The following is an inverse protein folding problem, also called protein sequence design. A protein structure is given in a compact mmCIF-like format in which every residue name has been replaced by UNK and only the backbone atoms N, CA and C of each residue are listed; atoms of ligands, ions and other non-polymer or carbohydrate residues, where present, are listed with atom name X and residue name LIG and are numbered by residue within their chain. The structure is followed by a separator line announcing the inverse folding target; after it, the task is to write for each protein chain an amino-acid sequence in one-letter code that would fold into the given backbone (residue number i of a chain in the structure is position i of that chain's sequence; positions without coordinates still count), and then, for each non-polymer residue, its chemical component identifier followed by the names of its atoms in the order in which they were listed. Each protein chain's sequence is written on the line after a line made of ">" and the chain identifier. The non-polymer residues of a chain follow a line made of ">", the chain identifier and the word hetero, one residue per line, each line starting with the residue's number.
data_IF_584238508844
#
_entry.id   IF_584238508844
#
_cell.length_a   1.000
_cell.length_b   1.000
_cell.length_c   1.000
_cell.angle_alpha   90.00
_cell.angle_beta   90.00
_cell.angle_gamma   90.00
#
_symmetry.space_group_name_H-M   'P 1'
#
loop_
_entity.id
_entity.type
_entity.pdbx_description
1 polymer ?
#
# COMPACT_ATOMS: atom_id res chain seq x y z
N UNK A 1 -4.77 -55.62 -12.78
CA UNK A 1 -4.82 -56.07 -10.83
C UNK A 1 -4.49 -54.54 -10.16
N UNK A 2 -5.46 -54.56 -8.95
CA UNK A 2 -5.32 -53.31 -8.14
C UNK A 2 -6.34 -51.81 -8.68
N UNK A 3 -7.51 -52.18 -7.84
CA UNK A 3 -9.08 -51.31 -8.16
C UNK A 3 -7.99 -50.19 -7.41
N UNK A 4 -9.15 -48.59 -7.17
CA UNK A 4 -9.58 -48.03 -6.18
C UNK A 4 -10.61 -47.70 -6.86
N UNK A 5 -11.92 -47.41 -5.74
CA UNK A 5 -13.07 -47.00 -6.05
C UNK A 5 -13.18 -45.39 -5.34
N UNK A 6 -14.03 -44.65 -6.32
CA UNK A 6 -14.77 -43.97 -5.96
C UNK A 6 -16.49 -43.93 -5.27
N UNK A 7 -16.71 -43.32 -4.54
CA UNK A 7 -18.28 -43.79 -4.06
C UNK A 7 -18.93 -43.09 -5.04
N UNK A 8 -19.81 -44.09 -5.82
CA UNK A 8 -20.75 -43.50 -6.74
C UNK A 8 -21.88 -43.19 -6.32
N UNK A 9 -22.63 -41.51 -5.64
CA UNK A 9 -23.85 -42.04 -4.62
C UNK A 9 -24.92 -41.49 -6.12
N UNK A 10 -25.52 -43.24 -6.40
CA UNK A 10 -26.68 -43.20 -7.04
C UNK A 10 -27.93 -42.49 -6.36
N UNK A 11 -28.44 -41.43 -6.84
CA UNK A 11 -29.69 -40.89 -6.02
C UNK A 11 -31.10 -41.78 -7.12
N UNK A 12 -31.31 -42.71 -6.10
CA UNK A 12 -33.05 -42.83 -6.69
C UNK A 12 -33.67 -42.20 -6.61
N UNK A 13 -33.87 -41.23 -7.63
CA UNK A 13 -35.16 -40.22 -8.64
C UNK A 13 -36.53 -41.63 -8.65
N UNK A 14 -37.70 -41.61 -7.98
CA UNK A 14 -38.45 -42.01 -8.22
C UNK A 14 -39.38 -40.58 -8.33
N UNK A 15 -39.79 -40.91 -10.12
CA UNK A 15 -40.25 -39.80 -10.62
C UNK A 15 -41.74 -40.22 -10.23
N UNK A 16 -42.35 -39.16 -9.05
CA UNK A 16 -44.36 -39.24 -9.48
C UNK A 16 -44.80 -37.21 -10.12
N UNK A 17 -44.72 -37.12 -11.47
CA UNK A 17 -45.08 -36.81 -12.27
C UNK A 17 -46.43 -36.26 -11.37
N UNK A 18 -46.74 -34.40 -11.28
CA UNK A 18 -47.90 -33.94 -11.57
C UNK A 18 -47.45 -32.63 -10.96
N UNK A 19 -48.15 -31.58 -12.20
CA UNK A 19 -47.52 -30.31 -12.38
C UNK A 19 -48.21 -29.32 -11.70
N UNK A 20 -47.79 -28.03 -11.96
CA UNK A 20 -48.86 -26.65 -11.57
C UNK A 20 -48.35 -26.08 -9.91
N UNK A 21 -47.32 -25.52 -9.56
CA UNK A 21 -47.48 -23.66 -9.75
C UNK A 21 -45.95 -23.76 -8.66
N UNK A 22 -45.74 -22.00 -8.94
CA UNK A 22 -44.75 -21.38 -9.29
C UNK A 22 -44.32 -21.32 -7.52
N UNK A 23 -42.56 -21.54 -7.20
CA UNK A 23 -42.00 -20.88 -6.43
C UNK A 23 -42.34 -20.44 -4.97
N UNK A 24 -42.59 -21.84 -4.48
CA UNK A 24 -42.33 -21.68 -2.67
C UNK A 24 -41.59 -22.80 -2.64
N UNK A 25 -40.31 -22.64 -1.69
CA UNK A 25 -40.07 -23.96 -1.32
C UNK A 25 -39.83 -23.92 0.60
N UNK A 26 -40.10 -24.21 0.80
CA UNK A 26 -40.01 -24.36 2.54
C UNK A 26 -39.54 -25.48 2.83
N UNK A 27 -38.21 -25.46 2.88
CA UNK A 27 -37.68 -27.05 3.34
C UNK A 27 -36.39 -26.23 4.40
N UNK A 28 -36.49 -25.99 5.92
CA UNK A 28 -35.90 -26.41 6.91
C UNK A 28 -34.96 -27.59 6.48
N UNK A 29 -33.71 -27.65 6.17
CA UNK A 29 -33.08 -28.65 6.17
C UNK A 29 -32.19 -27.85 7.12
N UNK A 30 -31.89 -28.89 8.04
CA UNK A 30 -30.74 -28.67 8.87
C UNK A 30 -29.36 -29.10 8.97
N UNK A 31 -28.97 -28.66 7.61
CA UNK A 31 -27.71 -28.67 7.16
C UNK A 31 -27.09 -28.22 8.53
N UNK A 32 -26.22 -28.80 9.11
CA UNK A 32 -25.17 -28.70 10.12
C UNK A 32 -24.26 -27.82 9.15
N UNK A 33 -24.73 -26.94 9.31
CA UNK A 33 -22.98 -25.84 8.91
C UNK A 33 -22.64 -26.38 9.79
N UNK A 34 -21.43 -26.66 9.43
CA UNK A 34 -20.14 -26.50 9.98
C UNK A 34 -19.90 -24.47 9.99
N UNK A 35 -20.37 -23.79 10.86
CA UNK A 35 -19.80 -22.58 10.68
C UNK A 35 -18.49 -22.42 10.85
N UNK A 36 -17.71 -21.90 9.78
CA UNK A 36 -16.15 -21.97 10.02
C UNK A 36 -15.69 -21.20 11.26
N UNK A 37 -15.14 -21.93 12.40
CA UNK A 37 -15.04 -20.97 13.35
C UNK A 37 -14.45 -19.79 13.17
N UNK A 38 -14.89 -18.54 13.23
CA UNK A 38 -14.08 -17.48 12.32
C UNK A 38 -12.76 -17.23 13.58
N UNK A 39 -11.53 -17.22 13.36
CA UNK A 39 -10.38 -17.33 14.59
C UNK A 39 -10.70 -15.99 14.88
N UNK A 40 -10.58 -15.65 16.22
CA UNK A 40 -10.65 -14.51 16.59
C UNK A 40 -9.05 -14.29 16.56
N UNK A 41 -8.75 -13.14 15.97
CA UNK A 41 -7.70 -12.68 15.72
C UNK A 41 -7.98 -11.74 16.96
N UNK A 42 -7.10 -12.10 18.24
CA UNK A 42 -7.15 -10.73 18.89
C UNK A 42 -6.13 -9.99 18.59
N UNK A 43 -6.14 -8.89 18.08
CA UNK A 43 -5.97 -7.70 17.85
C UNK A 43 -6.30 -6.86 19.05
N UNK A 44 -5.08 -6.51 19.78
CA UNK A 44 -5.49 -5.16 20.61
C UNK A 44 -5.10 -4.35 19.99
N UNK A 45 -6.58 -3.45 20.04
CA UNK A 45 -6.87 -2.30 19.24
C UNK A 45 -5.91 -1.06 19.75
N UNK A 46 -5.93 -1.35 21.39
CA UNK A 46 -5.39 -0.08 21.95
C UNK A 46 -4.03 0.06 21.91
N UNK A 47 -3.33 -0.47 21.34
CA UNK A 47 -1.22 -0.22 20.77
C UNK A 47 -0.88 -0.09 19.61
N UNK A 48 -2.28 0.08 18.49
CA UNK A 48 -2.07 0.43 17.07
C UNK A 48 -1.39 1.63 16.74
N UNK A 49 0.18 1.54 16.19
CA UNK A 49 0.84 2.72 15.67
C UNK A 49 0.87 2.85 14.48
N UNK A 50 1.30 3.99 13.55
CA UNK A 50 1.62 4.24 12.16
C UNK A 50 3.15 3.44 12.33
N UNK A 51 3.88 2.87 10.78
CA UNK A 51 4.51 2.12 10.13
C UNK A 51 5.69 3.02 10.60
N UNK A 52 5.87 4.17 10.63
CA UNK A 52 6.76 5.30 10.52
C UNK A 52 7.37 5.22 12.30
N UNK A 53 6.98 4.73 13.13
CA UNK A 53 7.05 4.59 14.76
C UNK A 53 8.03 3.72 14.90
N UNK A 54 8.61 2.59 13.75
CA UNK A 54 9.45 1.01 14.62
C UNK A 54 10.67 1.85 13.56
N UNK A 55 10.71 3.02 12.40
CA UNK A 55 11.74 3.36 11.93
C UNK A 55 13.17 3.65 12.86
N UNK A 56 12.61 4.03 13.94
CA UNK A 56 13.92 4.42 15.06
C UNK A 56 14.38 3.12 14.92
N UNK A 57 14.23 2.22 15.55
CA UNK A 57 14.53 0.68 15.74
C UNK A 57 15.32 -0.09 14.58
N UNK A 58 15.39 0.64 13.53
CA UNK A 58 16.04 0.13 12.11
C UNK A 58 17.10 1.13 11.53
N UNK A 59 17.10 2.28 12.37
CA UNK A 59 18.19 3.12 12.52
C UNK A 59 18.85 3.29 10.80
N UNK A 60 20.36 3.37 10.78
CA UNK A 60 21.34 3.41 9.28
C UNK A 60 21.10 2.42 8.40
N UNK A 61 19.66 0.91 8.83
CA UNK A 61 19.52 0.10 7.78
C UNK A 61 18.82 0.41 6.62
N UNK A 62 19.20 0.39 5.33
CA UNK A 62 18.52 0.41 3.82
C UNK A 62 17.05 0.15 4.27
N UNK A 63 16.17 1.14 3.67
CA UNK A 63 14.70 1.17 3.66
C UNK A 63 14.41 0.74 1.99
N UNK A 64 14.86 1.72 1.87
CA UNK A 64 14.34 2.06 0.10
C UNK A 64 16.19 2.29 -0.68
N UNK A 65 15.41 1.42 -1.80
CA UNK A 65 16.65 1.94 -2.73
C UNK A 65 16.09 2.11 -4.27
N UNK A 66 16.18 3.24 -4.71
CA UNK A 66 15.46 3.99 -6.10
C UNK A 66 16.59 4.28 -6.91
N UNK A 67 16.34 5.22 -8.03
CA UNK A 67 16.80 5.65 -8.83
C UNK A 67 17.94 6.66 -8.04
N UNK A 68 17.74 7.35 -7.64
CA UNK A 68 18.64 8.30 -6.66
C UNK A 68 19.54 8.05 -5.59
N UNK A 69 19.12 6.94 -5.03
CA UNK A 69 20.24 6.13 -4.17
C UNK A 69 19.72 5.21 -3.62
N UNK A 70 20.50 5.10 -2.08
CA UNK A 70 19.87 4.48 -1.20
C UNK A 70 19.14 5.17 0.40
N UNK A 71 18.39 4.89 0.89
CA UNK A 71 17.85 5.57 1.80
C UNK A 71 17.44 4.53 3.23
N UNK A 72 17.91 5.40 4.40
CA UNK A 72 17.91 4.52 5.37
C UNK A 72 16.77 4.99 5.95
N UNK A 73 16.33 4.01 6.84
CA UNK A 73 15.15 4.29 8.01
C UNK A 73 14.81 5.55 8.70
N UNK A 74 16.30 6.06 8.97
CA UNK A 74 16.65 7.16 9.94
C UNK A 74 16.52 8.52 8.88
N UNK A 75 16.70 8.44 7.53
CA UNK A 75 16.42 9.03 6.13
C UNK A 75 15.33 9.26 6.01
N UNK A 76 14.62 8.55 5.84
CA UNK A 76 13.30 8.88 5.77
C UNK A 76 12.47 9.56 6.72
N UNK A 77 12.41 8.87 8.04
CA UNK A 77 12.14 9.23 9.27
C UNK A 77 12.37 10.96 9.37
N UNK A 78 13.78 11.55 9.26
CA UNK A 78 14.43 12.73 9.39
C UNK A 78 13.41 13.48 8.62
N UNK A 79 13.27 13.11 7.40
CA UNK A 79 13.00 13.62 6.23
C UNK A 79 11.30 14.10 6.71
N UNK A 80 10.94 13.21 6.87
CA UNK A 80 9.13 12.78 6.79
C UNK A 80 9.09 13.93 7.99
N UNK A 81 9.80 13.93 9.48
CA UNK A 81 9.68 14.94 10.53
C UNK A 81 9.94 16.74 10.06
N UNK A 82 11.34 17.01 9.45
CA UNK A 82 11.15 18.25 8.45
C UNK A 82 9.74 18.66 7.54
N UNK A 83 9.76 17.95 6.58
CA UNK A 83 8.48 17.99 5.86
C UNK A 83 6.92 18.14 6.60
N UNK A 84 6.56 17.22 7.80
CA UNK A 84 5.40 17.35 8.80
C UNK A 84 5.47 18.75 9.49
N UNK A 85 6.89 19.72 9.86
CA UNK A 85 6.73 20.58 10.16
C UNK A 85 6.23 21.74 9.40
N UNK A 86 6.57 21.27 8.08
CA UNK A 86 6.74 22.53 6.99
C UNK A 86 5.30 22.50 6.60
N UNK A 87 4.59 21.45 6.79
CA UNK A 87 2.82 21.30 6.54
C UNK A 87 2.44 21.72 7.41
N UNK A 88 2.67 21.68 8.99
CA UNK A 88 2.02 22.43 10.09
C UNK A 88 2.01 23.85 9.86
N UNK A 89 3.46 24.24 9.75
CA UNK A 89 3.36 25.60 9.44
C UNK A 89 2.82 26.55 8.50
N UNK A 90 2.66 25.86 7.33
CA UNK A 90 1.98 25.75 5.99
C UNK A 90 0.32 26.40 6.53
N UNK A 91 -0.15 25.11 7.23
CA UNK A 91 -1.58 25.13 7.49
C UNK A 91 -2.00 26.11 8.81
N UNK A 92 -0.51 26.44 9.88
CA UNK A 92 -1.00 27.77 10.72
C UNK A 92 -1.14 26.19 12.08
N UNK A 93 -0.60 25.06 12.23
CA UNK A 93 -1.11 24.23 13.29
C UNK A 93 -0.21 23.71 14.06
N UNK A 94 -0.31 23.70 15.12
CA UNK A 94 0.90 22.36 16.02
C UNK A 94 1.32 21.70 15.74
N UNK A 95 2.37 21.13 15.34
CA UNK A 95 2.55 19.26 14.80
C UNK A 95 1.69 18.65 15.85
N UNK A 96 1.34 17.98 14.60
CA UNK A 96 0.22 16.33 15.07
C UNK A 96 -1.01 17.32 15.71
N UNK A 97 -1.44 18.88 15.04
CA UNK A 97 -2.58 19.09 15.35
C UNK A 97 -3.76 19.35 14.28
N UNK A 98 -3.29 18.42 13.04
CA UNK A 98 -3.89 18.61 12.16
C UNK A 98 -5.61 18.16 11.88
N UNK A 99 -5.79 17.07 12.69
CA UNK A 99 -7.17 16.49 13.12
C UNK A 99 -7.42 16.01 11.76
N UNK A 100 -6.83 15.20 11.21
CA UNK A 100 -7.62 14.56 10.04
C UNK A 100 -7.45 15.52 9.05
N UNK A 101 -7.13 16.39 8.83
CA UNK A 101 -7.04 17.00 7.53
C UNK A 101 -6.08 16.49 6.34
N UNK A 102 -6.78 16.57 4.99
CA UNK A 102 -6.61 15.98 3.86
C UNK A 102 -5.02 16.38 3.29
N UNK A 103 -4.11 15.56 3.02
CA UNK A 103 -2.65 16.13 2.55
C UNK A 103 -2.72 15.46 1.16
N UNK A 104 -3.02 16.02 0.09
CA UNK A 104 -2.86 15.73 -0.98
C UNK A 104 -1.50 15.50 -1.21
N UNK A 105 -0.62 14.36 -2.13
CA UNK A 105 0.73 14.56 -2.54
C UNK A 105 0.92 13.75 -3.56
N UNK A 106 1.52 14.12 -4.42
CA UNK A 106 2.46 13.84 -5.91
C UNK A 106 3.65 13.65 -5.89
N UNK A 107 3.81 12.34 -5.63
CA UNK A 107 5.12 11.75 -5.81
C UNK A 107 5.77 10.77 -7.07
N UNK A 108 6.79 10.79 -7.55
CA UNK A 108 7.15 9.40 -7.92
C UNK A 108 6.95 7.73 -7.52
N UNK A 109 7.47 6.75 -8.06
CA UNK A 109 7.66 5.57 -7.80
C UNK A 109 8.79 5.66 -6.64
N UNK A 110 9.32 6.28 -5.38
CA UNK A 110 10.66 6.31 -5.18
C UNK A 110 10.56 6.75 -3.87
N UNK A 111 11.18 7.04 -2.65
CA UNK A 111 11.34 7.34 -1.43
C UNK A 111 10.96 8.88 -1.03
N UNK A 112 10.43 9.83 -1.94
CA UNK A 112 9.54 11.21 -1.71
C UNK A 112 8.12 10.77 -1.48
N UNK A 113 7.83 9.75 -1.81
CA UNK A 113 6.57 8.81 -1.49
C UNK A 113 6.43 8.53 -0.23
N UNK A 114 7.47 7.99 0.47
CA UNK A 114 7.21 7.45 1.63
C UNK A 114 7.43 8.75 2.50
N UNK A 115 8.32 9.64 2.02
CA UNK A 115 8.58 10.62 3.30
C UNK A 115 7.23 11.38 3.29
N UNK A 116 6.51 11.82 2.09
CA UNK A 116 5.42 12.85 2.11
C UNK A 116 4.45 11.87 2.68
N UNK A 117 4.24 10.65 2.36
CA UNK A 117 3.27 9.71 3.50
C UNK A 117 3.09 9.62 4.71
N UNK A 118 4.81 9.65 5.49
CA UNK A 118 4.80 9.88 7.43
C UNK A 118 4.63 11.16 7.54
N UNK A 119 4.98 12.16 6.49
CA UNK A 119 5.01 13.61 6.95
C UNK A 119 3.46 14.01 7.11
N UNK A 120 2.89 13.68 5.81
CA UNK A 120 1.34 13.82 6.75
C UNK A 120 0.52 12.65 7.77
N UNK A 121 1.07 12.22 8.21
CA UNK A 121 0.68 11.07 9.31
C UNK A 121 1.37 11.82 10.59
N UNK A 122 2.94 12.16 10.64
CA UNK A 122 3.16 12.58 11.85
C UNK A 122 2.64 14.15 12.10
N UNK A 123 2.00 14.75 10.73
CA UNK A 123 1.01 16.19 11.60
C UNK A 123 -0.13 15.58 11.70
N UNK A 124 -0.74 14.79 11.84
CA UNK A 124 -1.91 14.25 12.34
C UNK A 124 -3.36 14.42 11.22
N UNK A 125 -2.43 14.17 9.62
CA UNK A 125 -3.03 14.24 8.73
C UNK A 125 -3.68 13.32 8.21
N UNK A 126 -4.51 13.34 7.36
CA UNK A 126 -4.80 11.84 6.16
C UNK A 126 -4.23 12.14 4.44
N UNK A 127 -3.68 10.88 4.41
CA UNK A 127 -3.01 11.14 3.61
C UNK A 127 -3.99 10.59 2.12
N UNK A 128 -3.39 11.59 1.13
CA UNK A 128 -4.23 11.52 -0.30
C UNK A 128 -3.41 11.15 -1.09
N UNK A 129 -2.75 10.35 -1.47
CA UNK A 129 -2.04 9.70 -2.85
C UNK A 129 -2.47 10.26 -4.42
N UNK A 130 -1.79 10.98 -5.04
CA UNK A 130 -2.22 11.24 -6.16
C UNK A 130 -1.24 10.38 -7.08
N UNK A 131 -1.61 10.68 -8.54
CA UNK A 131 -1.20 9.63 -9.29
C UNK A 131 -0.76 10.10 -10.49
N UNK A 132 0.62 10.55 -11.01
CA UNK A 132 1.13 11.30 -11.72
C UNK A 132 0.82 10.94 -13.42
N UNK A 133 0.00 10.33 -13.72
CA UNK A 133 -0.17 9.29 -14.85
C UNK A 133 -2.26 10.09 -15.47
N UNK A 134 -2.50 10.35 -13.93
CA UNK A 134 -4.24 10.59 -14.21
C UNK A 134 -4.24 12.22 -14.98
N UNK A 135 -5.19 12.67 -16.33
CA UNK A 135 -5.33 13.67 -16.26
C UNK A 135 -5.52 14.76 -15.32
N UNK A 136 -5.04 16.12 -15.49
CA UNK A 136 -5.35 17.14 -14.55
C UNK A 136 -6.88 17.08 -14.00
N UNK A 137 -7.72 16.99 -15.01
CA UNK A 137 -9.32 16.98 -14.47
C UNK A 137 -9.50 16.02 -13.48
N UNK A 138 -8.95 14.73 -13.38
CA UNK A 138 -8.88 13.67 -12.05
C UNK A 138 -8.19 13.88 -10.86
N UNK A 139 -6.80 14.44 -11.48
CA UNK A 139 -6.11 15.57 -10.50
C UNK A 139 -6.97 16.26 -9.36
N UNK A 140 -7.57 16.95 -10.30
CA UNK A 140 -8.71 18.08 -9.64
C UNK A 140 -9.64 17.36 -8.90
N UNK A 141 -10.43 16.60 -9.72
CA UNK A 141 -11.87 15.62 -8.92
C UNK A 141 -11.40 15.03 -7.76
N UNK A 142 -9.73 14.46 -7.66
CA UNK A 142 -9.49 13.76 -6.34
C UNK A 142 -9.15 14.72 -4.91
N UNK A 143 -8.60 16.17 -5.35
CA UNK A 143 -8.59 17.33 -4.62
C UNK A 143 -9.28 17.61 -3.82
N UNK A 144 -10.58 17.74 -4.66
CA UNK A 144 -12.03 18.37 -4.55
C UNK A 144 -12.63 17.71 -3.85
N UNK A 145 -12.91 16.55 -4.53
CA UNK A 145 -13.90 15.47 -3.51
C UNK A 145 -13.12 14.87 -2.16
N UNK A 146 -11.98 14.87 -2.34
CA UNK A 146 -11.39 14.47 -0.79
C UNK A 146 -11.03 15.48 0.40
N UNK A 147 -11.98 17.34 -0.39
CA UNK A 147 -11.44 18.06 0.24
C UNK A 147 -9.89 18.49 1.24
N UNK A 148 -8.95 18.24 -0.23
CA UNK A 148 -7.88 18.44 0.83
C UNK A 148 -7.68 19.97 1.30
N UNK A 149 -6.62 20.00 2.32
CA UNK A 149 -6.05 21.54 2.93
C UNK A 149 -4.91 21.96 2.32
N UNK A 150 -4.08 20.87 2.42
CA UNK A 150 -2.60 21.09 1.38
C UNK A 150 -2.06 20.29 0.38
N UNK A 151 -1.23 20.81 -0.68
CA UNK A 151 -0.85 19.86 -1.75
C UNK A 151 0.99 20.02 -1.30
N UNK A 152 0.89 18.46 -1.77
CA UNK A 152 2.95 18.00 -1.53
C UNK A 152 3.43 17.75 -2.70
N UNK A 153 3.80 18.38 -3.93
CA UNK A 153 4.21 17.96 -4.99
C UNK A 153 6.12 17.46 -4.62
N UNK A 154 6.31 16.66 -4.55
CA UNK A 154 7.85 15.92 -5.20
C UNK A 154 8.62 16.49 -6.58
N UNK A 155 9.75 16.71 -6.72
CA UNK A 155 10.01 17.19 -7.76
C UNK A 155 10.03 16.15 -8.86
N UNK A 156 9.88 15.73 -10.22
CA UNK A 156 9.32 17.24 -10.59
C UNK A 156 7.87 17.55 -10.77
N UNK A 157 7.52 16.62 -10.20
CA UNK A 157 5.97 16.77 -9.88
C UNK A 157 4.91 18.59 -9.54
N UNK A 158 5.95 18.93 -9.48
CA UNK A 158 5.55 20.47 -9.26
C UNK A 158 4.49 21.26 -10.28
N UNK A 159 5.21 20.94 -11.29
CA UNK A 159 4.42 21.55 -12.91
C UNK A 159 3.04 21.28 -12.68
N UNK A 160 2.63 19.77 -12.67
CA UNK A 160 1.57 19.31 -12.60
C UNK A 160 0.41 19.84 -11.41
N UNK A 161 1.25 20.03 -10.06
CA UNK A 161 0.30 20.32 -8.95
C UNK A 161 0.45 21.89 -8.99
N UNK A 162 1.42 22.82 -8.88
CA UNK A 162 0.99 24.24 -8.39
C UNK A 162 -0.38 24.83 -9.66
N UNK A 163 -0.48 24.53 -10.90
CA UNK A 163 -2.19 25.05 -11.60
C UNK A 163 -3.13 24.85 -10.87
N UNK A 164 -3.15 23.62 -10.23
CA UNK A 164 -4.44 22.83 -9.27
C UNK A 164 -4.50 23.50 -7.93
N UNK A 165 -2.84 23.66 -7.69
CA UNK A 165 -3.47 24.56 -5.97
C UNK A 165 -3.81 26.57 -6.65
N UNK A 166 -2.88 26.54 -7.57
CA UNK A 166 -3.87 28.44 -7.19
C UNK A 166 -5.13 28.29 -8.06
N UNK A 167 -5.85 27.45 -8.62
CA UNK A 167 -7.14 27.49 -9.22
C UNK A 167 -8.34 27.03 -7.84
N UNK A 168 -7.57 26.03 -7.55
CA UNK A 168 -7.99 25.83 -6.08
C UNK A 168 -8.06 26.39 -4.46
N UNK A 169 -7.37 27.26 -4.46
CA UNK A 169 -6.64 28.14 -3.35
C UNK A 169 -6.24 27.85 -2.32
N UNK A 170 -5.38 26.73 -2.76
CA UNK A 170 -4.63 25.80 -1.90
C UNK A 170 -3.10 26.24 -1.71
N UNK A 171 -2.09 25.60 -0.30
CA UNK A 171 -1.25 25.66 -0.33
C UNK A 171 -0.76 24.57 -1.05
N UNK A 172 0.78 24.97 -1.44
CA UNK A 172 1.45 24.09 -1.92
C UNK A 172 3.10 23.93 -1.60
N UNK A 173 3.13 22.95 -1.58
CA UNK A 173 4.58 22.74 -0.62
C UNK A 173 5.65 22.00 -1.92
N UNK A 174 6.53 22.08 -2.37
CA UNK A 174 7.75 21.24 -2.89
C UNK A 174 8.48 20.44 -2.41
N UNK A 175 8.53 19.50 -2.68
CA UNK A 175 10.21 18.72 -1.77
C UNK A 175 11.12 18.72 -3.11
N UNK A 176 12.33 18.58 -2.57
CA UNK A 176 13.32 19.08 -3.47
C UNK A 176 13.65 17.17 -3.89
N UNK A 177 14.84 17.47 -5.16
CA UNK A 177 14.78 16.04 -5.94
C UNK A 177 14.79 14.80 -4.69
N UNK A 178 14.45 13.56 -4.93
CA UNK A 178 14.80 12.54 -3.87
C UNK A 178 16.30 12.19 -4.13
N UNK A 179 17.31 12.56 -4.75
CA UNK A 179 18.72 12.55 -4.09
C UNK A 179 18.92 13.40 -3.17
N UNK A 180 18.00 14.66 -2.45
CA UNK A 180 18.61 15.37 -1.80
C UNK A 180 17.11 15.61 -0.49
N UNK A 181 16.57 14.74 -0.44
CA UNK A 181 15.36 14.48 0.55
C UNK A 181 15.80 15.38 1.80
N UNK A 182 17.30 15.19 2.41
CA UNK A 182 17.94 15.59 3.42
C UNK A 182 18.06 17.16 3.63
N UNK A 183 17.57 17.76 2.38
CA UNK A 183 17.67 19.02 2.60
C UNK A 183 16.30 20.01 2.91
N UNK A 184 15.73 19.01 3.61
CA UNK A 184 14.09 19.82 4.00
C UNK A 184 14.48 20.13 5.31
N UNK A 185 14.37 21.33 5.89
CA UNK A 185 14.34 21.77 6.94
C UNK A 185 13.55 21.58 7.58
N UNK A 186 14.10 21.62 8.98
CA UNK A 186 13.37 21.47 10.33
C UNK A 186 12.48 22.62 10.53
N UNK A 187 11.16 22.92 10.85
CA UNK A 187 9.94 23.87 11.37
C UNK A 187 10.27 23.73 13.02
N UNK A 188 10.30 24.45 13.74
CA UNK A 188 10.31 24.96 15.03
C UNK A 188 9.06 24.98 15.36
N UNK A 189 8.06 23.52 15.65
CA UNK A 189 6.74 23.55 16.09
C UNK A 189 6.10 23.27 17.06
N UNK A 190 5.50 23.48 17.93
CA UNK A 190 5.02 22.98 19.26
C UNK A 190 4.25 21.54 18.87
N UNK A 191 4.30 20.51 19.49
CA UNK A 191 4.15 19.11 19.30
C UNK A 191 2.73 19.04 20.33
N UNK A 192 2.14 18.31 19.88
CA UNK A 192 0.97 17.48 20.21
C UNK A 192 0.87 16.36 20.10
N UNK A 193 0.89 15.37 21.01
CA UNK A 193 1.05 14.45 21.13
C UNK A 193 -0.63 13.67 20.66
N UNK A 194 -0.39 12.76 19.42
CA UNK A 194 -1.36 11.93 19.07
C UNK A 194 -2.16 10.97 19.80
N UNK A 195 -2.97 10.91 20.15
CA UNK A 195 -3.57 9.45 20.91
C UNK A 195 -4.59 8.89 20.05
N UNK A 196 -4.51 7.69 20.51
CA UNK A 196 -5.90 6.68 19.86
C UNK A 196 -5.41 6.65 17.92
N UNK A 197 -4.53 6.84 17.71
CA UNK A 197 -3.61 6.11 16.35
C UNK A 197 -4.59 4.92 15.61
N UNK A 198 -4.91 4.27 16.16
CA UNK A 198 -6.31 3.05 15.38
C UNK A 198 -7.49 3.58 14.90
N UNK A 199 -8.23 4.48 15.50
CA UNK A 199 -9.29 5.43 14.78
C UNK A 199 -9.13 6.71 14.36
N UNK A 200 -7.31 7.25 14.13
CA UNK A 200 -7.89 8.17 13.61
C UNK A 200 -7.82 7.96 11.69
N UNK A 201 -8.15 8.72 10.80
CA UNK A 201 -7.98 8.79 9.25
C UNK A 201 -6.18 8.62 9.40
N UNK A 202 -5.51 7.54 8.36
CA UNK A 202 -4.37 7.23 7.45
C UNK A 202 -4.77 7.82 6.02
N UNK A 203 -5.26 6.90 5.36
CA UNK A 203 -5.23 7.63 4.09
C UNK A 203 -6.55 7.35 3.24
N UNK A 204 -6.74 7.90 2.43
CA UNK A 204 -7.72 7.70 1.37
C UNK A 204 -7.27 7.41 0.20
N UNK A 205 -8.04 6.25 -0.47
CA UNK A 205 -7.00 5.85 -1.31
C UNK A 205 -8.35 5.76 -2.83
N UNK A 206 -8.31 6.69 -3.91
CA UNK A 206 -9.45 6.45 -5.17
C UNK A 206 -9.27 5.37 -6.15
N UNK A 207 -10.54 4.79 -6.17
CA UNK A 207 -10.60 3.96 -6.89
C UNK A 207 -11.90 3.77 -7.78
N UNK A 208 -11.19 3.14 -9.08
CA UNK A 208 -11.72 3.59 -10.51
C UNK A 208 -13.53 2.25 -10.40
N UNK A 209 -14.05 3.33 -9.66
CA UNK A 209 -15.88 2.19 -9.69
C UNK A 209 -16.20 2.00 -10.97
N UNK A 210 -16.93 0.91 -11.10
CA UNK A 210 -17.47 0.38 -12.12
C UNK A 210 -18.48 1.08 -12.53
N UNK A 211 -19.28 2.02 -11.73
CA UNK A 211 -20.52 2.80 -12.21
C UNK A 211 -20.46 4.65 -12.15
N UNK A 212 -19.31 5.34 -12.18
CA UNK A 212 -18.79 6.50 -12.70
C UNK A 212 -17.83 7.35 -12.00
N UNK A 213 -17.79 8.54 -11.01
CA UNK A 213 -16.39 8.57 -11.15
C UNK A 213 -15.44 7.88 -9.75
N UNK A 214 -14.17 8.16 -9.83
CA UNK A 214 -13.25 7.23 -8.93
C UNK A 214 -14.36 7.90 -7.34
N UNK A 215 -14.08 6.46 -6.38
CA UNK A 215 -14.63 6.52 -5.10
C UNK A 215 -13.59 6.65 -3.72
N UNK A 216 -13.41 7.64 -3.07
CA UNK A 216 -12.32 7.65 -2.15
C UNK A 216 -12.34 6.73 -1.29
N UNK A 217 -12.07 5.55 -0.65
CA UNK A 217 -12.20 4.68 0.29
C UNK A 217 -11.29 5.05 1.09
N UNK A 218 -11.75 5.42 2.45
CA UNK A 218 -10.94 6.05 3.97
C UNK A 218 -10.09 4.53 4.49
N UNK A 219 -9.40 4.72 4.61
CA UNK A 219 -8.33 3.58 5.75
C UNK A 219 -8.42 4.46 7.05
N UNK A 220 -8.53 4.28 8.36
CA UNK A 220 -7.97 3.95 9.51
C UNK A 220 -6.19 3.62 9.57
N UNK A 221 -5.72 4.34 10.27
CA UNK A 221 -4.27 3.66 10.81
C UNK A 221 -3.95 1.87 11.35
N UNK A 222 -5.43 1.65 12.22
CA UNK A 222 -5.95 0.84 12.25
C UNK A 222 -6.01 -0.45 11.34
N UNK A 223 -7.20 -0.11 10.48
CA UNK A 223 -7.40 -0.94 8.96
C UNK A 223 -5.83 -1.31 8.66
N UNK A 224 -4.60 -0.36 8.02
CA UNK A 224 -3.75 -0.38 7.52
C UNK A 224 -2.96 -1.14 8.47
N UNK A 225 -2.93 -0.94 9.65
CA UNK A 225 -2.18 -1.83 10.59
C UNK A 225 -2.45 -3.51 10.67
N UNK A 226 -3.98 -3.55 10.47
CA UNK A 226 -4.10 -5.12 10.54
C UNK A 226 -3.88 -5.75 8.90
N UNK A 227 -4.11 -4.94 8.12
CA UNK A 227 -3.27 -5.85 6.46
C UNK A 227 -2.02 -5.90 6.70
N UNK A 228 -1.45 -5.08 6.66
CA UNK A 228 0.35 -5.16 7.02
C UNK A 228 0.43 -6.57 8.11
N UNK A 229 -0.07 -6.40 9.37
CA UNK A 229 0.10 -7.18 10.47
C UNK A 229 0.09 -8.66 9.90
N UNK A 230 -1.15 -8.77 9.20
CA UNK A 230 -1.86 -10.09 8.50
C UNK A 230 -1.26 -10.45 7.70
N UNK A 231 -0.33 -9.99 6.45
CA UNK A 231 0.53 -10.21 5.20
C UNK A 231 2.39 -10.59 6.45
N UNK A 232 2.66 -9.60 7.23
CA UNK A 232 3.48 -10.11 7.40
C UNK A 232 3.99 -11.21 8.31
N UNK A 233 2.34 -11.75 9.10
CA UNK A 233 2.41 -12.68 9.47
C UNK A 233 2.20 -13.78 8.60
N UNK A 234 1.39 -14.10 8.01
CA UNK A 234 1.00 -15.22 6.87
C UNK A 234 2.31 -15.57 5.43
N UNK A 235 3.07 -14.32 4.92
CA UNK A 235 4.01 -14.37 4.64
C UNK A 235 5.00 -14.88 5.36
N UNK A 236 5.60 -14.50 6.67
CA UNK A 236 7.05 -14.70 7.20
C UNK A 236 7.82 -13.60 6.85
N UNK A 237 7.25 -12.48 6.85
CA UNK A 237 8.62 -11.04 6.52
C UNK A 237 9.32 -10.88 7.64
N UNK A 238 10.57 -11.04 7.04
CA UNK A 238 11.77 -10.79 7.62
C UNK A 238 12.26 -9.39 7.42
N UNK A 239 13.66 -8.73 8.41
CA UNK A 239 14.35 -7.88 8.50
C UNK A 239 15.29 -8.28 7.21
N UNK A 240 15.51 -9.29 6.96
CA UNK A 240 16.69 -9.97 5.83
C UNK A 240 15.82 -9.76 4.18
N UNK A 241 14.62 -9.27 4.16
CA UNK A 241 13.68 -9.54 2.97
C UNK A 241 14.36 -8.33 2.12
N UNK A 242 14.11 -8.38 0.74
CA UNK A 242 14.50 -7.82 -0.20
C UNK A 242 13.50 -7.86 -1.11
N UNK A 243 12.33 -6.61 -1.09
CA UNK A 243 11.21 -6.67 -2.39
C UNK A 243 11.73 -5.95 -3.71
N UNK A 244 11.32 -6.57 -4.40
CA UNK A 244 11.08 -5.34 -5.61
C UNK A 244 9.75 -5.06 -5.17
N UNK A 245 9.67 -3.42 -5.84
CA UNK A 245 8.74 -2.60 -5.86
C UNK A 245 8.19 -2.25 -7.71
N UNK A 246 7.64 -2.35 -7.82
CA UNK A 246 7.14 -1.69 -9.34
C UNK A 246 5.90 -1.87 -9.85
N UNK A 247 4.96 -1.60 -8.45
CA UNK A 247 3.58 -1.49 -8.61
C UNK A 247 3.57 0.28 -8.38
N UNK A 248 2.00 0.70 -9.28
CA UNK A 248 1.71 2.15 -8.65
C UNK A 248 1.18 2.54 -7.64
N UNK A 249 1.78 3.27 -6.63
CA UNK A 249 1.97 3.89 -5.42
C UNK A 249 0.60 4.72 -4.74
N UNK A 250 -0.83 4.21 -5.78
CA UNK A 250 -1.95 4.68 -5.85
C UNK A 250 -2.99 3.97 -5.72
N UNK A 251 -2.64 2.52 -5.32
CA UNK A 251 -3.22 1.41 -5.34
C UNK A 251 -3.24 0.97 -4.38
N UNK A 252 -4.01 0.16 -3.13
CA UNK A 252 -4.14 0.08 -1.77
C UNK A 252 -2.73 -1.54 -1.75
N UNK A 253 -2.79 -2.26 -2.85
CA UNK A 253 -2.21 -3.56 -3.04
C UNK A 253 -0.28 -2.97 -3.10
N UNK A 254 -0.34 -1.72 -3.51
CA UNK A 254 1.15 -1.28 -4.26
C UNK A 254 1.74 -0.90 -2.75
N UNK A 255 0.82 0.09 -2.18
CA UNK A 255 1.22 0.67 -0.90
C UNK A 255 1.32 -0.32 0.57
N UNK A 256 0.14 -0.72 0.67
CA UNK A 256 0.10 -1.74 1.91
C UNK A 256 1.14 -3.20 1.95
N UNK A 257 1.04 -3.94 0.77
CA UNK A 257 1.99 -5.26 0.37
C UNK A 257 3.03 -4.83 0.35
N UNK A 258 3.85 -4.16 -0.80
CA UNK A 258 5.01 -3.97 -1.60
C UNK A 258 5.83 -2.57 -0.82
N UNK A 259 5.15 -1.87 0.17
CA UNK A 259 5.59 -0.68 0.54
C UNK A 259 5.82 -0.78 2.45
N UNK A 260 4.72 -0.60 2.43
CA UNK A 260 4.47 -0.86 4.13
C UNK A 260 4.15 -2.09 5.35
N UNK A 261 4.64 -3.32 4.07
CA UNK A 261 4.89 -4.81 4.89
C UNK A 261 6.40 -4.70 5.33
N UNK A 262 7.49 -4.41 3.94
CA UNK A 262 8.59 -4.56 4.31
C UNK A 262 9.51 -3.37 5.30
N UNK A 263 8.33 -2.12 5.38
CA UNK A 263 9.22 -0.93 6.29
C UNK A 263 8.40 -1.34 7.59
N UNK A 264 7.67 -2.34 7.95
CA UNK A 264 7.26 -2.45 9.19
C UNK A 264 8.35 -3.68 9.45
N UNK A 265 8.69 -4.23 9.00
CA UNK A 265 9.55 -5.34 9.47
C UNK A 265 11.38 -5.27 9.97
N UNK A 266 11.11 -3.99 9.43
CA UNK A 266 12.95 -3.53 8.55
C UNK A 266 13.27 -4.41 7.63
N UNK A 267 12.90 -4.85 6.48
CA UNK A 267 13.06 -5.00 5.31
C UNK A 267 13.77 -3.80 4.38
N UNK A 268 13.96 -4.48 2.88
CA UNK A 268 14.43 -3.72 2.19
C UNK A 268 13.72 -3.52 1.11
N UNK A 269 13.15 -2.07 0.29
CA UNK A 269 12.13 -1.86 -0.70
C UNK A 269 13.16 -1.54 -2.06
N UNK A 270 13.61 -2.14 -3.41
CA UNK A 270 13.56 -1.91 -4.13
C UNK A 270 12.75 -1.02 -4.89
N UNK A 271 12.64 -0.05 -5.33
CA UNK A 271 11.35 0.56 -5.85
C UNK A 271 12.33 1.23 -7.47
N UNK A 272 11.18 0.39 -8.46
CA UNK A 272 11.23 0.64 -9.61
C UNK A 272 10.63 1.98 -10.40
N UNK A 273 11.12 3.18 -11.06
CA UNK A 273 10.10 4.56 -11.32
C UNK A 273 8.94 4.23 -12.06
N UNK A 274 9.03 2.82 -13.18
CA UNK A 274 8.07 2.13 -13.69
C UNK A 274 8.36 0.56 -13.96
N UNK A 275 7.28 0.13 -14.15
CA UNK A 275 7.31 -1.34 -14.73
C UNK A 275 7.77 -1.20 -15.74
N UNK A 276 8.71 -1.46 -16.42
CA UNK A 276 9.13 -1.55 -18.17
C UNK A 276 9.38 -3.19 -18.38
N UNK A 277 8.59 -4.08 -18.79
CA UNK A 277 9.07 -5.71 -19.03
C UNK A 277 10.18 -5.38 -19.67
N UNK A 278 10.33 -4.73 -20.89
CA UNK A 278 11.01 -4.61 -21.96
C UNK A 278 12.50 -4.63 -21.51
N UNK A 279 12.91 -3.70 -20.53
CA UNK A 279 14.16 -3.03 -19.91
C UNK A 279 14.68 -4.19 -19.36
N UNK A 280 16.40 -5.14 -20.02
CA UNK A 280 17.29 -6.05 -19.79
C UNK A 280 17.46 -5.36 -18.57
N UNK A 281 17.56 -4.36 -17.60
CA UNK A 281 18.24 -4.82 -16.51
C UNK A 281 17.09 -5.12 -15.57
N UNK A 282 15.51 -5.08 -15.63
CA UNK A 282 14.53 -5.40 -14.92
C UNK A 282 14.65 -7.53 -15.30
N UNK A 283 14.88 -7.75 -16.20
CA UNK A 283 14.60 -8.87 -16.74
C UNK A 283 16.46 -9.26 -15.87
N UNK A 284 17.53 -8.79 -16.11
CA UNK A 284 18.67 -9.27 -15.34
C UNK A 284 19.16 -9.13 -13.90
N UNK A 285 18.31 -8.05 -13.69
CA UNK A 285 18.09 -7.95 -12.20
C UNK A 285 16.91 -9.36 -11.77
N UNK A 286 15.86 -8.72 -12.11
CA UNK A 286 15.51 -10.38 -11.66
C UNK A 286 16.20 -11.96 -11.89
N UNK A 287 16.34 -12.02 -13.18
CA UNK A 287 17.52 -12.86 -13.27
C UNK A 287 18.63 -13.23 -12.37
N UNK A 288 19.39 -11.80 -12.27
CA UNK A 288 20.32 -12.15 -10.87
C UNK A 288 20.11 -12.70 -9.64
N UNK A 289 18.96 -11.74 -9.34
CA UNK A 289 18.21 -12.14 -8.33
C UNK A 289 17.63 -13.48 -8.17
N UNK A 290 16.83 -14.21 -9.42
CA UNK A 290 16.95 -15.58 -9.72
C UNK A 290 17.93 -16.60 -9.49
N UNK A 291 18.68 -16.50 -10.19
CA UNK A 291 20.29 -16.88 -10.24
C UNK A 291 21.05 -17.25 -9.17
N UNK A 292 20.86 -16.20 -8.07
CA UNK A 292 21.49 -16.28 -7.01
C UNK A 292 20.80 -17.11 -5.75
N UNK A 293 19.48 -17.19 -6.16
CA UNK A 293 18.71 -17.86 -5.01
C UNK A 293 16.99 -18.96 -5.75
N UNK A 294 16.64 -18.94 -6.49
CA UNK A 294 15.89 -19.84 -6.82
C UNK A 294 15.96 -20.80 -8.30
N UNK A 295 15.76 -22.45 -8.04
CA UNK A 295 15.16 -23.26 -8.74
C UNK A 295 14.27 -22.70 -9.19
N UNK A 296 14.45 -22.39 -10.99
CA UNK A 296 13.41 -22.16 -11.79
C UNK A 296 13.00 -23.51 -12.33
N UNK A 297 11.69 -24.06 -12.07
CA UNK A 297 11.20 -25.17 -12.69
C UNK A 297 10.50 -24.76 -14.32
N UNK A 298 11.17 -25.62 -15.28
CA UNK A 298 11.11 -25.57 -16.76
C UNK A 298 9.60 -25.87 -16.94
N UNK A 299 9.04 -26.63 -15.85
CA UNK A 299 7.31 -27.15 -16.70
C UNK A 299 6.20 -26.24 -16.61
N UNK A 300 6.13 -25.42 -15.89
CA UNK A 300 5.42 -24.67 -15.77
C UNK A 300 5.08 -24.27 -17.11
N UNK A 301 3.96 -23.93 -17.89
CA UNK A 301 3.54 -23.20 -18.98
C UNK A 301 2.66 -22.24 -18.36
N UNK A 302 3.80 -20.74 -18.47
CA UNK A 302 2.98 -19.60 -18.32
C UNK A 302 2.66 -18.84 -19.42
N UNK A 303 1.76 -18.97 -20.11
CA UNK A 303 1.36 -17.82 -20.91
C UNK A 303 1.76 -16.50 -21.28
N UNK A 304 2.62 -15.70 -21.96
CA UNK A 304 3.21 -14.20 -22.37
C UNK A 304 2.50 -13.45 -21.45
N UNK A 305 0.32 -13.28 -21.04
CA UNK A 305 -0.27 -12.24 -21.69
C UNK A 305 -0.25 -12.10 -19.65
N UNK A 306 0.02 -13.33 -18.45
CA UNK A 306 -0.14 -13.06 -17.19
C UNK A 306 0.50 -12.39 -16.41
N UNK A 307 1.96 -11.84 -16.96
CA UNK A 307 2.69 -11.40 -15.50
C UNK A 307 2.49 -9.65 -14.83
N UNK A 308 0.96 -9.83 -14.78
CA UNK A 308 0.61 -8.86 -13.70
C UNK A 308 0.77 -8.90 -12.29
N UNK A 309 1.43 -10.06 -11.91
CA UNK A 309 1.59 -9.58 -10.29
C UNK A 309 2.35 -10.87 -9.62
N UNK A 310 4.09 -9.99 -9.24
CA UNK A 310 4.97 -10.94 -8.85
C UNK A 310 5.13 -10.00 -7.79
N UNK A 311 4.48 -11.19 -6.54
CA UNK A 311 5.53 -10.68 -5.39
C UNK A 311 6.85 -11.54 -5.45
N UNK A 312 7.65 -10.81 -5.31
CA UNK A 312 9.58 -11.02 -5.39
C UNK A 312 10.02 -10.85 -4.43
N UNK A 313 9.76 -11.52 -3.49
CA UNK A 313 10.17 -11.55 -1.95
C UNK A 313 11.59 -12.29 -1.66
N UNK A 314 12.74 -11.61 -1.34
CA UNK A 314 13.94 -12.07 -1.34
C UNK A 314 14.57 -12.64 0.18
N UNK A 315 14.06 -14.05 0.90
CA UNK A 315 14.84 -14.16 2.17
C UNK A 315 16.20 -14.57 1.77
N UNK A 316 17.42 -14.63 2.98
CA UNK A 316 18.18 -15.51 2.88
C UNK A 316 18.15 -16.93 2.45
N UNK A 317 16.64 -17.87 2.78
CA UNK A 317 16.94 -19.22 2.57
C UNK A 317 15.43 -19.14 1.57
N UNK A 318 15.28 -18.86 0.51
CA UNK A 318 13.83 -19.04 -0.50
C UNK A 318 13.67 -17.33 -0.87
N UNK A 319 13.42 -17.31 -2.38
CA UNK A 319 12.64 -16.12 -3.15
C UNK A 319 11.36 -17.22 -3.04
N UNK A 320 10.21 -16.26 -2.98
CA UNK A 320 8.75 -16.63 -2.98
C UNK A 320 8.29 -15.71 -4.32
N UNK A 321 7.93 -16.37 -5.39
CA UNK A 321 7.32 -15.52 -6.74
C UNK A 321 5.78 -16.46 -6.40
N UNK A 322 4.92 -15.40 -6.36
CA UNK A 322 3.26 -15.87 -6.36
C UNK A 322 2.84 -15.65 -7.74
N UNK A 323 2.69 -16.82 -8.35
CA UNK A 323 1.62 -16.45 -9.24
C UNK A 323 0.08 -16.29 -9.30
N UNK A 324 -0.73 -15.76 -9.87
CA UNK A 324 -2.31 -16.12 -9.64
C UNK A 324 -2.65 -17.33 -10.84
N UNK A 325 -2.82 -18.40 -11.03
CA UNK A 325 -3.86 -18.69 -11.91
C UNK A 325 -4.86 -18.01 -12.65
#
# INVERSE_FOLDING_TARGET
>A
MYRWALPRCQTTINRTCCPSKLFQWPLVTLVQKRTHRWTTATSSRANQKPVFTRASAFGDRVAIIDSSGSHSYKQLYDSSLALAGQISAALRTDFGGLQGRRISFLCGNDASYTVAQWAAWMSGGTAVPLYRKHPPSELEYIISDSQSSLLVAAHPCAEALEPLAQKLGLPCLTMPPTSNLSSLNHTDTKEIPISDWANQPAMIIYTSGTTGRPKGALHTHGSIQAMVQCLVSEWAWSKDDVILHTLPLHHVHGIVNKLLCPLWVGATCIMLPEFQPEKPHVKDFVKAVCKDRIRYDPSSHCDKKSLLFFVVLLTPNALICLYKD
#
